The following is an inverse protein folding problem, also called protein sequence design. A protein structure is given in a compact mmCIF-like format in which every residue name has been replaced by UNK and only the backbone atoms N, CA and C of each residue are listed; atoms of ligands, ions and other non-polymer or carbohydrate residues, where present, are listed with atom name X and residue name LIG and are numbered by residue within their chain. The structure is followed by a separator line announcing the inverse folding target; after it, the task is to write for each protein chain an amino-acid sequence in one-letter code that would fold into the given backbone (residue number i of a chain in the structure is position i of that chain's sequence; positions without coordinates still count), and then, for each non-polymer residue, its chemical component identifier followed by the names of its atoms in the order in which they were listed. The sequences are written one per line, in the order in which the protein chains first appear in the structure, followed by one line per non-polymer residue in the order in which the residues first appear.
data_IF_299218183378
#
_entry.id   IF_299218183378
#
_cell.length_a   1.000
_cell.length_b   1.000
_cell.length_c   1.000
_cell.angle_alpha   90.00
_cell.angle_beta   90.00
_cell.angle_gamma   90.00
#
_symmetry.space_group_name_H-M   'P 1'
#
loop_
_entity.id
_entity.type
_entity.pdbx_description
1 polymer ?
#
# COMPACT_ATOMS: atom_id res chain seq x y z
N UNK A 1 64.62 -53.68 25.53
CA UNK A 1 64.98 -53.13 26.85
C UNK A 1 63.80 -51.63 26.57
N UNK A 2 63.13 -51.28 27.48
CA UNK A 2 61.88 -50.17 27.47
C UNK A 2 60.71 -49.98 26.91
N UNK A 3 59.50 -50.92 27.00
CA UNK A 3 59.10 -50.58 28.16
C UNK A 3 57.31 -50.08 27.57
N UNK A 4 56.46 -50.08 27.80
CA UNK A 4 54.99 -49.52 27.43
C UNK A 4 54.60 -48.91 28.65
N UNK A 5 53.95 -47.85 28.58
CA UNK A 5 52.68 -47.75 29.26
C UNK A 5 52.00 -46.77 29.06
N UNK A 6 50.52 -46.87 29.14
CA UNK A 6 48.83 -46.08 29.64
C UNK A 6 48.98 -44.77 28.72
N UNK A 7 47.83 -44.63 27.92
CA UNK A 7 47.09 -43.72 28.00
C UNK A 7 46.16 -43.76 29.32
N UNK A 8 45.60 -42.74 30.01
CA UNK A 8 44.00 -42.27 29.47
C UNK A 8 43.09 -40.84 29.29
N UNK A 9 42.18 -40.80 28.17
CA UNK A 9 41.08 -39.98 28.64
C UNK A 9 41.24 -38.47 28.22
N UNK A 10 41.07 -38.35 27.07
CA UNK A 10 40.73 -37.38 26.27
C UNK A 10 39.24 -37.31 25.62
N UNK A 11 38.44 -38.14 25.79
CA UNK A 11 37.33 -38.95 25.29
C UNK A 11 35.79 -37.84 26.19
N UNK A 12 35.78 -37.36 27.14
CA UNK A 12 34.54 -36.87 27.38
C UNK A 12 34.15 -35.40 27.39
N UNK A 13 35.49 -34.88 27.39
CA UNK A 13 35.26 -33.32 27.10
C UNK A 13 34.48 -32.82 25.62
N UNK A 14 34.20 -33.60 24.18
CA UNK A 14 34.47 -33.68 23.26
C UNK A 14 32.62 -33.70 23.28
N UNK A 15 32.13 -34.59 23.80
CA UNK A 15 30.85 -35.28 23.74
C UNK A 15 29.86 -34.05 24.39
N UNK A 16 30.29 -33.45 25.81
CA UNK A 16 29.12 -31.99 26.13
C UNK A 16 29.15 -30.73 25.02
N UNK A 17 30.31 -30.62 24.40
CA UNK A 17 30.47 -29.53 23.27
C UNK A 17 29.38 -30.17 22.30
N UNK A 18 29.36 -31.27 21.46
CA UNK A 18 28.48 -31.24 20.49
C UNK A 18 26.79 -31.26 20.62
N UNK A 19 26.73 -31.49 21.77
CA UNK A 19 25.41 -32.19 22.78
C UNK A 19 24.46 -30.19 22.49
N UNK A 20 25.74 -29.37 23.10
CA UNK A 20 24.97 -28.29 23.45
C UNK A 20 24.95 -27.44 22.32
N UNK A 21 25.42 -27.50 20.65
CA UNK A 21 25.60 -27.17 19.99
C UNK A 21 24.30 -27.35 18.67
N UNK A 22 23.90 -28.25 19.26
CA UNK A 22 22.65 -28.79 17.99
C UNK A 22 21.34 -28.75 18.89
N UNK A 23 21.53 -28.14 19.92
CA UNK A 23 19.93 -27.60 21.06
C UNK A 23 19.85 -25.96 20.45
N UNK A 24 20.98 -25.48 20.00
CA UNK A 24 21.00 -24.10 19.75
C UNK A 24 20.37 -24.12 17.96
N UNK A 25 20.73 -25.00 17.50
CA UNK A 25 20.47 -24.93 15.60
C UNK A 25 18.90 -25.25 15.59
N UNK A 26 18.27 -26.24 16.10
CA UNK A 26 16.85 -26.24 16.63
C UNK A 26 15.79 -24.67 16.96
N UNK A 27 16.28 -24.08 17.11
CA UNK A 27 15.74 -22.44 17.52
C UNK A 27 15.04 -21.88 16.25
N UNK A 28 16.23 -22.06 15.26
CA UNK A 28 15.81 -20.99 13.94
C UNK A 28 14.93 -21.72 12.97
N UNK A 29 14.20 -23.07 13.09
CA UNK A 29 13.30 -23.83 12.26
C UNK A 29 12.05 -23.13 12.24
N UNK A 30 11.54 -21.68 12.61
CA UNK A 30 10.12 -21.01 13.10
C UNK A 30 9.99 -19.77 12.65
N UNK A 31 10.94 -19.57 11.22
CA UNK A 31 10.25 -17.85 11.00
C UNK A 31 9.06 -18.73 9.47
N UNK A 32 8.11 -19.30 10.25
CA UNK A 32 6.93 -19.27 9.62
C UNK A 32 6.96 -17.45 9.36
N UNK A 33 7.06 -17.17 8.66
CA UNK A 33 6.51 -15.44 7.56
C UNK A 33 5.14 -15.95 8.01
N UNK A 34 4.00 -15.86 9.08
CA UNK A 34 3.14 -16.19 8.48
C UNK A 34 2.54 -14.52 7.90
N UNK A 35 2.35 -14.86 6.51
CA UNK A 35 1.66 -14.38 5.31
C UNK A 35 0.35 -14.06 6.20
N UNK A 36 0.52 -12.37 6.85
CA UNK A 36 -0.88 -11.62 6.77
C UNK A 36 -1.36 -11.61 5.44
N UNK A 37 -2.15 -12.45 4.93
CA UNK A 37 -2.78 -12.67 4.00
C UNK A 37 -3.06 -10.70 3.44
N UNK A 38 -2.59 -10.50 2.81
CA UNK A 38 -2.53 -8.70 2.03
C UNK A 38 -3.84 -8.90 1.20
N UNK A 39 -4.81 -8.18 2.52
CA UNK A 39 -6.28 -8.11 1.93
C UNK A 39 -6.44 -7.27 0.93
N UNK A 40 -5.12 -6.34 0.40
CA UNK A 40 -4.89 -5.74 -0.97
C UNK A 40 -5.25 -6.88 -2.31
N UNK A 41 -4.82 -7.87 -2.11
CA UNK A 41 -5.07 -9.20 -2.85
C UNK A 41 -5.96 -9.03 -3.58
N UNK A 42 -7.31 -8.98 -2.30
CA UNK A 42 -9.09 -8.93 -2.96
C UNK A 42 -9.31 -7.59 -3.68
N UNK A 43 -8.45 -6.85 -4.28
CA UNK A 43 -8.56 -6.04 -5.14
C UNK A 43 -8.60 -6.53 -6.66
N UNK A 44 -9.82 -6.59 -7.21
CA UNK A 44 -10.23 -7.24 -8.61
C UNK A 44 -9.52 -6.23 -9.65
N UNK A 45 -8.43 -5.94 -9.58
CA UNK A 45 -7.28 -5.36 -10.52
C UNK A 45 -7.79 -6.09 -11.87
N UNK A 46 -7.91 -5.52 -13.16
CA UNK A 46 -7.69 -5.89 -14.22
C UNK A 46 -6.23 -5.61 -14.56
N UNK A 47 -5.88 -6.26 -16.35
CA UNK A 47 -4.40 -5.42 -16.85
C UNK A 47 -4.36 -4.85 -17.17
N UNK A 48 -3.27 -3.74 -17.16
CA UNK A 48 -2.98 -2.21 -17.28
C UNK A 48 -3.42 -1.29 -15.50
N UNK A 49 -4.66 -2.20 -14.95
CA UNK A 49 -4.35 -0.54 -13.88
C UNK A 49 -3.20 -0.90 -13.10
N UNK A 50 -3.01 0.24 -12.46
CA UNK A 50 -2.14 -0.18 -11.51
C UNK A 50 -2.35 1.19 -10.00
N UNK A 51 -3.58 1.04 -10.02
CA UNK A 51 -4.20 1.83 -8.41
C UNK A 51 -5.70 1.41 -8.26
N UNK A 52 -5.89 1.58 -7.44
CA UNK A 52 -7.31 1.97 -7.33
C UNK A 52 -7.90 3.04 -6.22
N UNK A 53 -8.71 3.50 -6.19
CA UNK A 53 -9.39 4.65 -5.94
C UNK A 53 -10.65 4.57 -5.37
N UNK A 54 -11.42 5.13 -4.41
CA UNK A 54 -12.51 5.77 -4.18
C UNK A 54 -13.01 6.65 -3.55
N UNK A 55 -13.87 7.28 -3.92
CA UNK A 55 -14.28 8.41 -3.29
C UNK A 55 -14.98 7.85 -2.04
N UNK A 56 -14.98 9.34 -0.69
CA UNK A 56 -15.06 8.61 0.72
C UNK A 56 -15.80 10.35 1.45
N UNK A 57 -16.64 10.80 0.02
CA UNK A 57 -17.97 12.09 1.10
C UNK A 57 -16.62 13.00 0.81
N UNK A 58 -17.79 14.57 0.74
CA UNK A 58 -16.98 15.97 0.83
C UNK A 58 -17.01 16.58 2.25
N UNK A 59 -15.62 17.06 2.31
CA UNK A 59 -15.42 17.75 3.64
C UNK A 59 -15.34 16.80 4.91
N UNK A 60 -15.73 15.87 4.91
CA UNK A 60 -15.65 14.39 5.91
C UNK A 60 -15.46 13.15 5.48
N UNK A 61 -14.79 12.32 5.72
CA UNK A 61 -14.46 11.19 5.43
C UNK A 61 -15.33 10.07 5.61
N UNK A 62 -16.05 9.34 5.01
CA UNK A 62 -17.38 8.44 5.05
C UNK A 62 -16.57 7.14 4.16
N UNK A 63 -17.58 6.18 4.95
CA UNK A 63 -17.53 5.14 4.48
C UNK A 63 -15.83 3.98 4.54
N UNK A 64 -15.16 4.88 5.64
CA UNK A 64 -13.29 4.21 5.31
C UNK A 64 -13.63 3.37 6.01
N UNK A 65 -14.17 2.66 6.77
CA UNK A 65 -14.28 1.31 7.83
C UNK A 65 -14.67 0.09 7.01
N UNK A 66 -15.86 0.33 5.39
CA UNK A 66 -16.25 -0.42 4.29
C UNK A 66 -14.53 -1.06 3.70
N UNK A 67 -13.93 0.17 3.35
CA UNK A 67 -12.75 0.32 2.50
C UNK A 67 -11.55 -0.78 3.23
N UNK A 68 -11.19 -0.56 4.89
CA UNK A 68 -10.70 -1.01 5.66
C UNK A 68 -10.93 -2.20 5.71
N UNK A 69 -12.03 -2.46 6.28
CA UNK A 69 -12.27 -4.02 6.30
C UNK A 69 -12.52 -5.21 4.92
N UNK A 70 -12.54 -4.33 4.13
CA UNK A 70 -12.35 -5.11 2.46
C UNK A 70 -11.16 -5.44 2.01
N UNK A 71 -10.65 -4.68 2.20
CA UNK A 71 -9.00 -4.16 1.06
C UNK A 71 -7.52 -3.64 1.94
N UNK A 72 -7.88 -3.51 3.15
CA UNK A 72 -6.36 -2.77 4.24
C UNK A 72 -6.80 -3.55 5.22
N UNK A 73 -4.81 -3.68 5.54
CA UNK A 73 -4.58 -4.16 6.84
C UNK A 73 -4.34 -3.24 8.09
N UNK A 74 -4.70 -2.02 8.02
CA UNK A 74 -4.57 -0.61 9.18
C UNK A 74 -5.82 -0.14 8.65
N UNK A 75 -5.86 0.55 9.49
CA UNK A 75 -6.55 2.16 9.55
C UNK A 75 -5.86 3.41 9.82
N UNK A 76 -4.61 3.28 9.98
CA UNK A 76 -3.84 4.46 10.17
C UNK A 76 -3.25 4.50 8.56
N UNK A 77 -3.87 5.02 8.03
CA UNK A 77 -3.39 6.32 6.71
C UNK A 77 -2.98 7.50 6.88
N UNK A 78 -2.17 7.53 6.19
CA UNK A 78 -1.81 9.15 6.39
C UNK A 78 -2.58 9.93 5.13
N UNK A 79 -3.15 11.11 5.67
CA UNK A 79 -3.67 12.05 5.21
C UNK A 79 -3.00 13.27 4.42
N UNK A 80 -3.37 13.47 3.29
CA UNK A 80 -2.61 14.34 2.40
C UNK A 80 -3.49 15.91 2.66
N UNK A 81 -3.30 16.64 3.17
CA UNK A 81 -4.76 17.98 3.01
C UNK A 81 -4.02 18.92 2.55
N UNK A 82 -4.88 18.89 0.58
CA UNK A 82 -4.37 20.32 0.00
C UNK A 82 -5.21 21.40 0.10
N UNK A 83 -6.27 21.13 -0.10
CA UNK A 83 -7.82 22.05 -0.03
C UNK A 83 -8.74 21.42 0.74
N UNK A 84 -9.93 22.31 1.12
CA UNK A 84 -11.18 22.14 1.78
C UNK A 84 -11.94 21.22 0.57
N UNK A 85 -12.16 19.89 0.21
CA UNK A 85 -13.08 19.50 -0.40
C UNK A 85 -13.15 17.97 -0.35
N UNK A 86 -12.99 17.53 -1.03
CA UNK A 86 -13.37 15.88 -1.47
C UNK A 86 -12.45 15.24 -0.91
N UNK A 87 -12.56 13.79 -0.24
CA UNK A 87 -11.71 12.75 0.07
C UNK A 87 -11.66 11.50 -0.66
N UNK A 88 -10.66 11.26 -0.81
CA UNK A 88 -10.22 10.13 -1.58
C UNK A 88 -9.17 8.82 -0.93
N UNK A 89 -9.57 7.65 -1.37
CA UNK A 89 -9.13 6.92 -0.86
C UNK A 89 -8.09 6.21 -2.15
N UNK A 90 -6.65 6.44 -1.73
CA UNK A 90 -6.14 5.67 -3.13
C UNK A 90 -4.64 4.40 -2.43
N UNK A 91 -5.29 3.42 -3.33
CA UNK A 91 -4.47 2.30 -3.00
C UNK A 91 -3.37 1.60 -4.38
N UNK A 92 -1.93 2.04 -3.86
CA UNK A 92 -1.49 1.25 -5.17
C UNK A 92 -1.65 0.07 -5.33
N UNK A 93 -1.23 -0.74 -6.22
CA UNK A 93 -1.49 -2.06 -6.39
C UNK A 93 -0.26 -3.04 -6.19
N UNK A 94 0.98 -2.58 -6.65
CA UNK A 94 2.30 -2.94 -5.96
C UNK A 94 2.90 -2.34 -4.71
N UNK A 95 3.46 -3.26 -4.23
CA UNK A 95 4.27 -2.83 -3.08
C UNK A 95 5.86 -2.35 -3.88
N UNK A 96 6.35 -1.23 -2.73
CA UNK A 96 7.49 -1.05 -4.19
C UNK A 96 6.77 0.59 -5.01
N UNK A 97 5.73 0.59 -5.10
CA UNK A 97 5.38 1.73 -5.75
C UNK A 97 5.67 3.10 -5.50
N UNK A 98 6.70 4.34 -6.08
CA UNK A 98 6.76 5.48 -5.92
C UNK A 98 5.53 5.96 -5.94
N UNK A 99 5.76 7.16 -4.95
CA UNK A 99 4.56 8.33 -4.99
C UNK A 99 5.88 9.78 -4.93
N UNK A 100 5.05 10.69 -6.38
CA UNK A 100 5.27 11.54 -6.28
C UNK A 100 3.77 12.80 -6.09
N UNK A 101 3.42 13.74 -4.84
CA UNK A 101 2.58 14.50 -4.55
C UNK A 101 2.44 15.54 -4.80
N UNK A 102 1.84 16.24 -6.19
CA UNK A 102 2.16 17.68 -6.33
C UNK A 102 0.65 18.31 -6.06
N UNK A 103 0.61 19.42 -5.42
CA UNK A 103 -0.48 20.88 -5.49
C UNK A 103 -0.10 21.33 -6.57
N UNK A 104 -1.35 21.73 -7.51
CA UNK A 104 -0.86 22.48 -8.63
C UNK A 104 -1.58 23.78 -8.29
N UNK A 105 -1.15 25.19 -8.73
CA UNK A 105 -1.70 26.41 -8.26
C UNK A 105 -2.00 27.22 -9.54
N UNK A 106 -3.49 27.41 -9.17
CA UNK A 106 -4.02 27.90 -10.28
C UNK A 106 -2.92 29.27 -11.06
N UNK A 107 -2.83 29.96 -10.23
CA UNK A 107 -1.84 31.23 -10.72
C UNK A 107 -0.85 31.01 -11.08
N UNK A 108 -0.11 29.84 -10.75
CA UNK A 108 1.68 30.26 -10.96
C UNK A 108 1.37 28.75 -12.48
N UNK A 109 0.77 28.15 -12.38
CA UNK A 109 0.87 26.88 -13.44
C UNK A 109 1.29 25.80 -13.35
N UNK A 110 2.37 25.87 -12.42
CA UNK A 110 3.63 24.98 -12.21
C UNK A 110 3.33 23.93 -11.20
N UNK A 111 2.90 23.07 -11.12
CA UNK A 111 3.10 21.84 -10.32
C UNK A 111 4.15 21.89 -9.29
N UNK A 112 3.45 21.86 -7.71
CA UNK A 112 4.53 21.96 -6.70
C UNK A 112 4.88 20.63 -6.29
N UNK A 113 6.21 20.30 -6.21
CA UNK A 113 6.24 19.22 -5.34
C UNK A 113 5.73 18.70 -3.99
N UNK A 114 5.29 18.36 -3.29
CA UNK A 114 5.02 18.45 -2.14
C UNK A 114 5.12 17.35 -1.07
N UNK A 115 5.10 16.11 -1.26
CA UNK A 115 5.53 15.02 -0.78
C UNK A 115 5.74 13.62 -1.87
N UNK A 116 6.56 12.87 -1.48
CA UNK A 116 7.80 11.95 -1.50
C UNK A 116 7.77 10.58 -0.85
N UNK A 117 6.90 9.18 -1.36
CA UNK A 117 7.15 7.93 -0.72
C UNK A 117 7.63 6.89 -1.91
N UNK A 118 8.82 6.80 -1.90
CA UNK A 118 9.70 5.80 -2.31
C UNK A 118 8.87 3.83 -2.17
N UNK A 119 8.06 3.81 -1.31
CA UNK A 119 7.18 2.64 -0.64
C UNK A 119 5.68 2.87 -0.34
N UNK A 120 4.76 3.42 -1.60
CA UNK A 120 3.74 4.32 -0.89
C UNK A 120 2.57 2.78 -1.02
N UNK A 121 2.21 3.15 0.44
CA UNK A 121 1.41 2.32 1.44
C UNK A 121 -0.19 3.10 0.89
N UNK A 122 -1.36 2.39 0.88
CA UNK A 122 -2.92 3.06 1.10
C UNK A 122 -2.62 4.91 1.68
N UNK A 123 -3.42 5.47 0.80
CA UNK A 123 -3.02 6.51 1.52
C UNK A 123 -4.67 7.79 1.56
N UNK A 124 -4.80 8.73 2.04
CA UNK A 124 -5.87 9.45 2.44
C UNK A 124 -5.69 10.47 1.36
N UNK A 125 -6.26 11.33 0.58
CA UNK A 125 -6.03 12.68 -0.03
C UNK A 125 -7.78 13.61 0.20
N UNK A 126 -7.41 14.55 0.62
CA UNK A 126 -8.34 15.46 0.62
C UNK A 126 -7.63 16.90 -0.32
N UNK A 127 -7.96 17.12 -1.25
CA UNK A 127 -8.55 17.64 -2.71
C UNK A 127 -9.46 18.45 -3.01
N UNK A 128 -9.56 19.49 -3.26
CA UNK A 128 -10.64 20.10 -4.34
C UNK A 128 -10.59 19.95 -6.07
N UNK A 129 -11.04 18.67 -6.70
CA UNK A 129 -10.45 18.71 -7.70
C UNK A 129 -12.51 19.09 -8.24
N UNK A 130 -12.16 20.55 -9.17
CA UNK A 130 -13.02 21.11 -10.12
C UNK A 130 -12.68 20.58 -11.11
N UNK A 131 -13.93 20.29 -12.37
CA UNK A 131 -13.96 19.94 -13.67
C UNK A 131 -13.70 21.02 -13.90
N UNK A 132 -12.99 22.15 -13.68
CA UNK A 132 -12.02 23.66 -14.46
C UNK A 132 -10.93 23.38 -13.90
N UNK A 133 -10.10 23.23 -12.94
CA UNK A 133 -8.96 22.89 -12.24
C UNK A 133 -8.83 21.87 -11.10
N UNK A 134 -7.90 21.15 -11.22
CA UNK A 134 -7.43 20.06 -10.62
C UNK A 134 -6.53 20.81 -9.64
N UNK A 135 -6.38 20.63 -8.55
CA UNK A 135 -5.65 21.48 -7.08
C UNK A 135 -4.34 19.99 -6.88
N UNK A 136 -4.73 19.47 -7.26
CA UNK A 136 -3.85 17.89 -6.75
C UNK A 136 -3.18 16.94 -8.04
N UNK A 137 -1.84 16.48 -8.20
CA UNK A 137 -1.73 15.61 -9.34
C UNK A 137 -0.78 14.61 -8.36
N UNK A 138 -1.57 13.58 -8.41
CA UNK A 138 -0.45 12.24 -7.75
C UNK A 138 -0.04 11.58 -8.82
N UNK A 139 1.57 11.30 -8.84
CA UNK A 139 2.53 10.61 -9.77
C UNK A 139 2.23 9.01 -8.91
N UNK A 140 1.85 7.75 -9.56
CA UNK A 140 2.87 6.84 -9.02
C UNK A 140 3.93 6.30 -9.91
N UNK A 141 4.79 5.78 -9.41
CA UNK A 141 6.22 5.07 -10.37
C UNK A 141 6.34 3.38 -9.91
N UNK A 142 6.32 2.77 -11.14
CA UNK A 142 6.74 1.25 -10.65
C UNK A 142 7.69 0.79 -11.62
N UNK A 143 8.43 0.60 -11.19
CA UNK A 143 9.12 0.00 -12.48
C UNK A 143 9.95 0.90 -13.42
N UNK A 144 9.53 0.78 -14.65
CA UNK A 144 9.69 1.82 -15.91
C UNK A 144 8.56 2.63 -16.37
N UNK A 145 7.48 1.89 -15.86
CA UNK A 145 6.07 2.87 -15.32
C UNK A 145 5.85 4.21 -14.58
N UNK A 146 5.10 5.18 -15.42
CA UNK A 146 4.43 6.18 -14.58
C UNK A 146 3.11 6.86 -14.83
N UNK A 147 2.52 6.70 -13.98
CA UNK A 147 0.70 7.13 -14.10
C UNK A 147 0.90 8.59 -13.69
N UNK A 148 0.14 9.51 -14.11
CA UNK A 148 -0.29 11.01 -13.28
C UNK A 148 -1.80 11.00 -13.46
N UNK A 149 -2.33 11.31 -12.17
CA UNK A 149 -3.68 11.72 -12.31
C UNK A 149 -4.45 12.15 -11.57
N UNK A 150 -5.27 13.22 -11.33
CA UNK A 150 -6.21 13.90 -10.38
C UNK A 150 -7.76 13.83 -9.90
N UNK A 151 -7.67 12.31 -9.17
CA UNK A 151 -9.10 12.19 -8.74
C UNK A 151 -9.98 13.57 -8.60
N UNK A 152 -11.38 13.81 -9.48
CA UNK A 152 -11.91 14.06 -9.10
C UNK A 152 -13.89 13.81 -9.22
N UNK A 153 -14.74 13.96 -8.72
CA UNK A 153 -16.16 13.79 -9.00
C UNK A 153 -16.54 14.43 -10.06
N UNK A 154 -17.44 13.51 -10.77
CA UNK A 154 -17.67 14.76 -11.77
C UNK A 154 -19.38 15.30 -11.70
N UNK A 155 -19.24 16.83 -11.57
CA UNK A 155 -20.39 17.53 -11.40
C UNK A 155 -21.83 17.07 -12.23
N UNK A 156 -21.34 16.35 -13.55
CA UNK A 156 -22.29 16.13 -14.59
C UNK A 156 -23.30 14.78 -14.66
N UNK A 157 -22.52 13.73 -13.70
CA UNK A 157 -23.40 12.59 -13.36
C UNK A 157 -22.47 11.85 -11.98
N UNK A 158 -22.15 12.46 -11.40
CA UNK A 158 -21.57 11.55 -10.40
C UNK A 158 -20.70 10.79 -10.47
N UNK A 159 -19.87 10.45 -11.46
CA UNK A 159 -18.85 9.44 -11.86
C UNK A 159 -17.78 9.68 -10.49
N UNK A 160 -16.99 8.96 -10.60
CA UNK A 160 -15.62 9.32 -10.00
C UNK A 160 -14.83 9.06 -11.33
N UNK A 161 -13.86 10.14 -11.54
CA UNK A 161 -12.77 10.26 -12.62
C UNK A 161 -11.46 10.32 -11.90
N UNK A 162 -10.73 9.25 -12.04
CA UNK A 162 -9.56 8.53 -11.48
C UNK A 162 -8.37 8.35 -12.53
N UNK A 163 -8.25 8.32 -13.77
CA UNK A 163 -7.65 7.98 -14.68
C UNK A 163 -7.49 6.78 -15.37
N UNK A 164 -6.93 6.88 -16.57
CA UNK A 164 -6.90 5.35 -17.75
C UNK A 164 -6.24 4.14 -16.87
N UNK A 165 -5.52 4.56 -15.62
CA UNK A 165 -4.99 3.66 -15.45
C UNK A 165 -5.78 2.79 -13.80
N UNK A 166 -6.73 3.40 -13.44
CA UNK A 166 -7.20 3.22 -11.84
C UNK A 166 -8.09 2.39 -11.84
N UNK A 167 -8.63 1.92 -10.96
CA UNK A 167 -9.96 0.86 -10.98
C UNK A 167 -10.63 1.89 -9.45
N UNK A 168 -11.88 2.13 -10.10
CA UNK A 168 -12.57 3.07 -9.14
C UNK A 168 -13.78 1.85 -7.98
N UNK A 169 -13.57 1.83 -7.22
CA UNK A 169 -13.69 0.89 -6.17
C UNK A 169 -14.80 1.35 -5.09
N UNK A 170 -15.27 2.96 -5.58
CA UNK A 170 -16.85 4.02 -4.95
C UNK A 170 -18.25 3.24 -4.75
N UNK A 171 -18.28 2.84 -3.03
CA UNK A 171 -19.47 1.93 -2.67
C UNK A 171 -20.48 2.81 -3.72
N UNK A 172 -21.49 2.00 -4.63
CA UNK A 172 -22.49 2.49 -5.16
C UNK A 172 -22.79 2.69 -6.39
N UNK A 173 -21.56 2.30 -7.15
CA UNK A 173 -22.21 1.39 -8.51
C UNK A 173 -22.35 0.01 -9.08
N UNK A 174 -22.72 -0.70 -8.51
CA UNK A 174 -23.36 -2.07 -8.55
C UNK A 174 -24.90 -2.12 -8.12
N UNK A 175 -25.33 -1.12 -6.84
CA UNK A 175 -26.94 -1.18 -6.73
C UNK A 175 -27.72 -0.48 -7.39
N UNK A 176 -27.48 -0.28 -8.44
CA UNK A 176 -28.41 0.27 -9.39
C UNK A 176 -28.53 -0.56 -11.05
N UNK A 177 -27.96 -1.68 -11.22
CA UNK A 177 -28.24 -2.79 -12.52
C UNK A 177 -29.19 -3.89 -11.97
N UNK A 178 -29.70 -4.09 -10.84
CA UNK A 178 -30.44 -5.42 -10.49
C UNK A 178 -31.80 -4.49 -10.14
N UNK A 179 -32.71 -3.95 -11.00
CA UNK A 179 -33.79 -3.15 -10.92
C UNK A 179 -34.65 -2.68 -11.94
N UNK A 180 -35.02 -3.71 -12.75
CA UNK A 180 -35.88 -3.52 -13.68
C UNK A 180 -36.20 -5.08 -14.40
#
# INVERSE_FOLDING_TARGET
MAENFCCPCKRHQFILFASTLLVLAALLVGCSAQSQSNRQEAIPFTEGQLYAAAYLGYQQIEDLDYYVQQYLDSDELPVHYLSAGDYYLIIPRYSGMGLSLYRNDFDTSEPILIYQDPDCQPFLLQCNASDIFADATIRLTWEDETVEFSPFLSLKDGSVEIGDRGLDLTAGTETQQAGT
#
